data_IF_270705383990
#
_entry.id   IF_270705383990
#
_cell.length_a   1.000
_cell.length_b   1.000
_cell.length_c   1.000
_cell.angle_alpha   90.00
_cell.angle_beta   90.00
_cell.angle_gamma   90.00
#
_symmetry.space_group_name_H-M   'P 1'
#
loop_
_entity.id
_entity.type
_entity.pdbx_description
1 polymer ?
#
# COMPACT_ATOMS: atom_id res chain seq x y z
N UNK A 1 5.60 -44.18 -6.21
CA UNK A 1 4.98 -43.87 -7.64
C UNK A 1 4.64 -42.47 -7.75
N UNK A 2 5.19 -41.68 -8.86
CA UNK A 2 6.45 -42.03 -9.81
C UNK A 2 7.26 -40.66 -10.22
N UNK A 3 8.22 -40.36 -9.61
CA UNK A 3 9.76 -40.15 -10.39
C UNK A 3 9.30 -39.68 -11.81
N UNK A 4 10.61 -38.89 -12.14
CA UNK A 4 11.29 -38.51 -12.47
C UNK A 4 11.38 -37.07 -13.23
N UNK A 5 13.24 -36.42 -13.27
CA UNK A 5 14.02 -36.20 -13.71
C UNK A 5 13.67 -34.75 -14.40
N UNK A 6 14.23 -33.91 -14.75
CA UNK A 6 15.77 -33.40 -14.37
C UNK A 6 16.00 -31.89 -15.47
N UNK A 7 16.52 -30.76 -14.76
CA UNK A 7 17.53 -30.29 -15.32
C UNK A 7 18.24 -29.41 -14.26
N UNK A 8 19.59 -29.77 -14.10
CA UNK A 8 21.18 -29.16 -13.62
C UNK A 8 21.28 -28.46 -14.38
N UNK A 9 21.18 -26.45 -14.33
CA UNK A 9 21.95 -26.11 -15.31
C UNK A 9 23.19 -25.31 -14.48
N UNK A 10 24.19 -25.17 -13.85
CA UNK A 10 25.51 -25.05 -14.20
C UNK A 10 25.74 -23.58 -14.51
N UNK A 11 26.46 -23.03 -13.56
CA UNK A 11 27.76 -21.70 -14.05
C UNK A 11 26.94 -20.46 -13.89
N UNK A 12 27.49 -19.69 -12.22
CA UNK A 12 27.96 -18.45 -12.77
C UNK A 12 28.62 -18.13 -11.36
N UNK A 13 29.24 -18.80 -10.85
CA UNK A 13 30.41 -18.45 -9.88
C UNK A 13 30.60 -16.37 -10.33
N UNK A 14 29.82 -15.86 -9.44
CA UNK A 14 30.31 -14.49 -9.65
C UNK A 14 30.58 -13.72 -8.03
N UNK A 15 32.00 -14.42 -7.78
CA UNK A 15 32.66 -13.82 -7.15
C UNK A 15 33.15 -12.34 -7.38
N UNK A 16 31.89 -11.76 -7.49
CA UNK A 16 32.51 -9.93 -7.43
C UNK A 16 32.89 -9.85 -5.93
N UNK A 17 34.30 -9.67 -6.17
CA UNK A 17 35.48 -9.51 -5.39
C UNK A 17 35.50 -8.29 -5.37
N UNK A 18 34.84 -7.13 -5.00
CA UNK A 18 34.89 -5.36 -5.18
C UNK A 18 36.26 -5.25 -4.32
N UNK A 19 37.60 -6.13 -5.04
CA UNK A 19 38.26 -5.03 -4.63
C UNK A 19 38.22 -3.35 -5.29
N UNK A 20 37.85 -2.65 -4.33
CA UNK A 20 38.05 -1.09 -4.56
C UNK A 20 39.36 -0.87 -3.93
N UNK A 21 40.54 -1.34 -4.67
CA UNK A 21 41.59 -0.52 -4.30
C UNK A 21 41.76 1.04 -4.21
N UNK A 22 41.37 1.84 -3.46
CA UNK A 22 41.60 3.37 -3.30
C UNK A 22 43.17 3.60 -3.39
N UNK A 23 43.35 3.28 -4.55
CA UNK A 23 44.66 3.76 -5.49
C UNK A 23 44.50 4.91 -5.30
N UNK A 24 45.12 5.92 -3.97
CA UNK A 24 45.51 7.38 -4.21
C UNK A 24 46.88 7.12 -4.56
N UNK A 25 46.76 6.49 -5.64
CA UNK A 25 47.67 7.17 -6.51
C UNK A 25 47.68 8.52 -6.94
N UNK A 26 48.81 9.45 -5.74
CA UNK A 26 49.22 10.78 -6.15
C UNK A 26 49.61 10.41 -7.78
N UNK A 27 48.74 11.06 -8.65
CA UNK A 27 48.84 10.52 -9.99
C UNK A 27 50.39 11.23 -10.34
N UNK A 28 51.62 10.75 -10.69
CA UNK A 28 52.31 11.27 -11.29
C UNK A 28 52.35 11.09 -12.88
N UNK A 29 52.83 12.68 -13.39
CA UNK A 29 52.77 13.21 -14.41
C UNK A 29 52.04 14.06 -15.02
N UNK A 30 51.43 14.45 -16.03
CA UNK A 30 50.67 15.87 -16.52
C UNK A 30 49.08 15.46 -16.03
N UNK A 31 48.46 14.07 -15.44
CA UNK A 31 47.39 13.98 -14.87
C UNK A 31 47.21 15.22 -13.57
N UNK A 32 48.36 15.32 -13.18
CA UNK A 32 48.54 16.13 -11.92
C UNK A 32 48.04 17.27 -12.43
N UNK A 33 48.14 18.00 -13.31
CA UNK A 33 48.32 19.32 -13.51
C UNK A 33 46.98 19.77 -14.72
N UNK A 34 46.11 18.52 -14.54
CA UNK A 34 44.56 18.56 -15.34
C UNK A 34 43.91 18.52 -14.43
N UNK A 35 43.02 19.73 -13.77
CA UNK A 35 42.32 20.41 -13.00
C UNK A 35 40.54 19.33 -13.43
N UNK A 36 40.62 18.02 -12.47
CA UNK A 36 38.73 17.87 -12.62
C UNK A 36 37.99 17.99 -12.42
N UNK A 37 37.18 19.06 -12.25
CA UNK A 37 36.23 19.62 -12.44
C UNK A 37 35.18 18.61 -12.49
N UNK A 38 34.86 17.57 -11.54
CA UNK A 38 34.04 16.91 -12.00
C UNK A 38 32.21 17.01 -10.93
N UNK A 39 31.36 17.57 -11.09
CA UNK A 39 30.89 17.80 -10.08
C UNK A 39 30.65 16.79 -9.05
N UNK A 40 30.21 15.68 -10.08
CA UNK A 40 29.88 14.07 -8.98
C UNK A 40 31.60 13.61 -8.19
N UNK A 41 32.36 14.29 -8.33
CA UNK A 41 33.70 13.91 -7.78
C UNK A 41 33.70 14.30 -6.19
N UNK A 42 32.75 14.97 -5.92
CA UNK A 42 32.72 15.73 -3.95
C UNK A 42 31.92 13.97 -3.80
N UNK A 43 33.44 14.09 -2.77
CA UNK A 43 33.15 12.57 -1.94
C UNK A 43 31.97 12.79 -0.76
N UNK A 44 31.08 12.37 -0.38
CA UNK A 44 30.21 12.55 0.57
C UNK A 44 30.54 12.99 2.15
N UNK A 45 30.22 13.75 1.96
CA UNK A 45 30.55 14.45 3.72
C UNK A 45 29.51 14.00 4.97
N UNK A 46 30.03 13.37 5.66
CA UNK A 46 29.49 13.00 6.64
C UNK A 46 28.97 13.68 7.35
N UNK A 47 27.74 14.42 7.63
CA UNK A 47 27.19 15.49 8.20
C UNK A 47 26.72 14.90 9.63
N UNK A 48 26.62 14.78 10.69
CA UNK A 48 26.30 14.49 12.28
C UNK A 48 25.04 15.16 12.55
N UNK A 49 24.54 14.51 12.97
CA UNK A 49 22.85 14.32 12.84
C UNK A 49 22.18 15.43 13.81
N UNK A 50 23.34 15.94 14.67
CA UNK A 50 22.77 17.61 14.77
C UNK A 50 22.96 18.80 14.34
N UNK A 51 23.43 18.62 13.33
CA UNK A 51 23.99 19.95 12.03
C UNK A 51 22.82 19.25 10.59
N UNK A 52 21.61 18.85 10.94
CA UNK A 52 20.61 18.54 9.74
C UNK A 52 19.62 19.28 10.34
N UNK A 53 19.29 20.85 9.34
CA UNK A 53 18.51 21.50 9.40
C UNK A 53 16.95 20.79 9.17
N UNK A 54 16.16 20.50 10.06
CA UNK A 54 14.72 19.91 9.55
C UNK A 54 13.74 20.96 9.25
N UNK A 55 13.96 21.89 9.47
CA UNK A 55 13.24 23.67 8.78
C UNK A 55 13.14 23.35 7.03
N UNK A 56 15.12 22.69 6.58
CA UNK A 56 14.86 22.80 5.39
C UNK A 56 14.06 21.32 5.10
N UNK A 57 12.52 21.79 4.32
CA UNK A 57 12.45 20.76 3.42
C UNK A 57 12.36 20.51 2.45
N UNK A 58 13.02 19.37 2.43
CA UNK A 58 13.79 19.05 1.04
C UNK A 58 12.38 19.01 0.16
N UNK A 59 12.61 19.78 -0.84
CA UNK A 59 11.40 19.63 -1.57
C UNK A 59 11.39 18.27 -2.00
N UNK A 60 10.11 17.65 -1.76
CA UNK A 60 9.75 16.15 -2.11
C UNK A 60 10.36 15.54 -3.33
N UNK A 61 11.35 14.98 -3.22
CA UNK A 61 11.69 14.44 -4.78
C UNK A 61 10.46 13.93 -5.43
N UNK A 62 10.85 14.81 -7.15
CA UNK A 62 9.31 14.27 -8.04
C UNK A 62 8.74 12.76 -7.57
N UNK A 63 9.67 12.20 -7.58
CA UNK A 63 9.49 10.19 -7.17
C UNK A 63 8.12 9.85 -5.84
N UNK A 64 8.56 10.81 -4.84
CA UNK A 64 8.04 10.91 -3.53
C UNK A 64 6.49 11.94 -3.63
N UNK A 65 6.40 12.80 -4.82
CA UNK A 65 5.41 13.53 -4.70
C UNK A 65 4.23 12.86 -5.83
N UNK A 66 5.09 12.11 -6.99
CA UNK A 66 3.79 11.16 -7.40
C UNK A 66 3.50 10.10 -6.72
N UNK A 67 4.73 9.61 -5.62
CA UNK A 67 4.02 8.30 -4.75
C UNK A 67 2.95 8.65 -3.36
N UNK A 68 3.02 9.78 -3.36
CA UNK A 68 1.83 10.40 -2.35
C UNK A 68 0.76 10.67 -3.01
N UNK A 69 0.97 11.14 -4.36
CA UNK A 69 -0.41 11.22 -5.18
C UNK A 69 -1.16 10.29 -5.18
N UNK A 70 -0.64 9.07 -5.80
CA UNK A 70 -1.18 7.70 -5.76
C UNK A 70 -1.64 7.19 -4.70
N UNK A 71 -0.85 7.19 -3.37
CA UNK A 71 -1.77 7.04 -2.09
C UNK A 71 -3.03 7.97 -1.78
N UNK A 72 -2.68 9.16 -2.10
CA UNK A 72 -3.81 10.17 -1.87
C UNK A 72 -4.85 9.90 -3.03
N UNK A 73 -5.02 9.32 -4.02
CA UNK A 73 -6.14 8.83 -5.22
C UNK A 73 -6.46 7.65 -4.47
N UNK A 74 -5.57 6.39 -4.46
CA UNK A 74 -6.18 5.17 -3.51
C UNK A 74 -7.02 5.37 -2.20
N UNK A 75 -6.65 6.33 -1.93
CA UNK A 75 -7.24 6.41 -0.35
C UNK A 75 -8.75 7.11 -0.57
N UNK A 76 -8.85 8.06 -1.67
CA UNK A 76 -9.94 8.95 -2.16
C UNK A 76 -10.61 8.41 -2.99
N UNK A 77 -10.32 6.87 -3.56
CA UNK A 77 -10.78 5.89 -4.04
C UNK A 77 -11.64 5.03 -3.00
N UNK A 78 -10.73 4.42 -2.01
CA UNK A 78 -11.23 3.70 -1.04
C UNK A 78 -12.57 4.37 -0.44
N UNK A 79 -12.37 5.35 0.22
CA UNK A 79 -13.04 6.23 1.36
C UNK A 79 -14.52 6.80 -0.07
N UNK A 80 -14.52 7.32 -1.20
CA UNK A 80 -15.47 6.80 -1.84
C UNK A 80 -16.20 5.97 -2.04
N UNK A 81 -15.89 5.06 -2.44
CA UNK A 81 -16.57 3.16 -2.39
C UNK A 81 -17.03 3.43 -0.91
N UNK A 82 -16.33 3.54 0.41
CA UNK A 82 -16.78 3.20 1.71
C UNK A 82 -17.91 4.06 1.70
N UNK A 83 -18.07 5.72 1.50
CA UNK A 83 -19.39 5.80 1.20
C UNK A 83 -20.09 5.75 0.51
N UNK A 84 -20.54 4.89 -0.36
CA UNK A 84 -21.34 4.32 -1.02
C UNK A 84 -21.89 5.40 -2.32
N UNK A 85 -20.75 6.67 -2.88
CA UNK A 85 -20.47 7.14 -4.01
C UNK A 85 -20.38 6.52 -5.31
N UNK A 86 -19.66 5.56 -5.05
CA UNK A 86 -19.08 4.72 -6.41
C UNK A 86 -20.42 3.79 -7.02
N UNK A 87 -20.38 3.51 -7.99
CA UNK A 87 -22.01 2.88 -8.78
C UNK A 87 -22.09 1.44 -7.67
N UNK A 88 -20.37 0.96 -7.70
CA UNK A 88 -20.95 -0.57 -7.10
C UNK A 88 -21.41 -0.28 -5.66
N UNK A 89 -20.62 0.52 -4.69
CA UNK A 89 -21.20 0.46 -3.49
C UNK A 89 -22.13 1.09 -3.75
N UNK A 90 -22.98 2.13 -4.48
CA UNK A 90 -24.29 1.52 -4.44
C UNK A 90 -25.37 0.70 -4.66
N UNK A 91 -25.24 -0.05 -5.04
CA UNK A 91 -25.70 -1.51 -5.76
C UNK A 91 -25.95 -2.43 -4.59
N UNK A 92 -24.28 -2.32 -3.94
CA UNK A 92 -24.32 -2.80 -3.19
C UNK A 92 -25.29 -2.81 -1.53
N UNK A 93 -25.05 -1.47 -0.98
CA UNK A 93 -25.67 -0.68 0.28
C UNK A 93 -27.44 -1.19 -0.33
N UNK A 94 -27.73 -0.95 -1.21
CA UNK A 94 -29.05 -1.11 -2.12
C UNK A 94 -29.62 -2.76 -1.88
N UNK A 95 -28.46 -3.55 -2.26
CA UNK A 95 -29.21 -4.88 -1.95
C UNK A 95 -29.23 -5.08 -0.53
N UNK A 96 -28.14 -4.53 0.26
CA UNK A 96 -27.86 -5.02 2.21
C UNK A 96 -29.61 -4.37 2.25
N UNK A 97 -29.79 -2.86 2.09
CA UNK A 97 -31.08 -2.32 2.11
C UNK A 97 -32.26 -3.14 1.99
N UNK A 98 -32.50 -3.98 0.59
CA UNK A 98 -33.34 -4.75 0.46
C UNK A 98 -33.48 -6.14 1.15
N UNK A 99 -32.60 -6.20 1.78
CA UNK A 99 -31.90 -7.90 2.65
C UNK A 99 -32.89 -7.27 4.22
N UNK A 100 -32.18 -6.17 4.55
CA UNK A 100 -32.77 -5.64 5.64
C UNK A 100 -34.25 -5.42 5.98
N UNK A 101 -34.78 -4.87 4.68
CA UNK A 101 -36.06 -4.54 4.52
C UNK A 101 -37.04 -5.90 4.85
N UNK A 102 -36.85 -7.22 4.17
CA UNK A 102 -37.09 -8.33 3.80
C UNK A 102 -37.42 -8.75 5.09
N UNK A 103 -36.19 -8.96 6.11
CA UNK A 103 -36.09 -9.29 7.49
C UNK A 103 -36.95 -8.24 8.39
N UNK A 104 -36.65 -7.40 8.07
CA UNK A 104 -37.86 -6.23 9.13
C UNK A 104 -39.17 -7.12 8.77
N UNK A 105 -39.49 -7.41 7.58
CA UNK A 105 -40.91 -7.54 7.01
C UNK A 105 -41.26 -8.98 7.62
N UNK A 106 -40.57 -9.69 7.69
CA UNK A 106 -40.51 -11.41 8.42
C UNK A 106 -40.33 -11.13 9.83
N UNK A 107 -39.60 -10.38 10.46
CA UNK A 107 -39.85 -10.31 11.83
C UNK A 107 -41.25 -9.25 12.50
N UNK A 108 -41.78 -8.51 11.80
CA UNK A 108 -42.95 -8.41 11.64
C UNK A 108 -43.81 -8.82 11.50
N UNK A 109 -44.06 -9.58 10.38
CA UNK A 109 -45.17 -10.61 10.11
C UNK A 109 -44.93 -11.82 11.45
N UNK A 110 -43.80 -11.98 11.82
CA UNK A 110 -43.95 -12.98 13.17
C UNK A 110 -44.32 -12.83 14.03
N UNK A 111 -44.06 -11.53 14.26
CA UNK A 111 -44.35 -10.84 15.81
C UNK A 111 -46.01 -10.55 15.88
N UNK A 112 -46.68 -9.79 14.36
CA UNK A 112 -48.16 -10.22 14.50
C UNK A 112 -49.04 -11.34 14.50
N UNK A 113 -48.29 -12.22 13.50
CA UNK A 113 -48.97 -13.85 13.90
C UNK A 113 -48.71 -14.27 15.17
N UNK A 114 -48.04 -13.77 16.73
CA UNK A 114 -47.84 -14.33 17.43
C UNK A 114 -48.79 -13.44 18.37
N UNK A 115 -49.04 -12.29 18.10
CA UNK A 115 -50.17 -11.36 18.98
C UNK A 115 -51.36 -11.66 18.92
N UNK A 116 -51.76 -11.89 17.29
CA UNK A 116 -52.96 -12.46 16.93
C UNK A 116 -53.21 -13.97 17.66
N UNK A 117 -52.36 -14.91 17.35
CA UNK A 117 -52.76 -15.99 18.39
C UNK A 117 -52.80 -15.85 19.71
N UNK A 118 -51.71 -14.66 20.41
CA UNK A 118 -52.17 -14.56 21.81
C UNK A 118 -53.18 -14.16 21.91
N UNK A 119 -53.85 -13.16 21.71
CA UNK A 119 -55.44 -12.54 21.69
C UNK A 119 -56.36 -13.21 21.30
N UNK A 120 -56.19 -13.92 20.68
CA UNK A 120 -57.53 -15.31 20.24
C UNK A 120 -57.22 -16.56 21.27
N UNK A 121 -56.41 -16.65 21.81
CA UNK A 121 -55.96 -17.33 22.98
C UNK A 121 -56.65 -16.70 24.82
N UNK A 122 -56.66 -15.93 24.59
CA UNK A 122 -57.00 -14.44 25.35
C UNK A 122 -58.20 -14.44 25.62
N UNK A 123 -58.81 -14.33 24.38
CA UNK A 123 -60.31 -13.91 23.86
C UNK A 123 -60.93 -15.92 24.09
N UNK A 124 -60.11 -16.64 23.96
CA UNK A 124 -60.55 -17.98 24.01
C UNK A 124 -61.38 -18.52 25.42
N UNK A 125 -60.30 -17.85 26.41
CA UNK A 125 -60.01 -17.90 27.73
C UNK A 125 -60.86 -16.96 28.70
N UNK A 126 -61.43 -16.21 28.22
CA UNK A 126 -62.51 -15.12 28.71
C UNK A 126 -63.94 -15.97 28.69
#
# INVERSE_FOLDING_TARGET
MEQAEEEEDETSDVQSEEESEDESEKAKGPQAVIQIENPNLAKPKNLKARDVDIEKTSELSRREREEIERQRAHERYMRLQEQGKTEQARKDLERLALIRQQRAEAAKKREEEKAAKEQKKMEARK
#
